data_IF_843314755176
#
_entry.id   IF_843314755176
#
_cell.length_a   1.000
_cell.length_b   1.000
_cell.length_c   1.000
_cell.angle_alpha   90.00
_cell.angle_beta   90.00
_cell.angle_gamma   90.00
#
_symmetry.space_group_name_H-M   'P 1'
#
loop_
_entity.id
_entity.type
_entity.pdbx_description
1 polymer ?
#
# COMPACT_ATOMS: atom_id res chain seq x y z
N UNK A 1 6.46 -8.50 -4.53
CA UNK A 1 7.66 -8.39 -4.90
C UNK A 1 8.23 -9.15 -6.14
N UNK A 2 7.67 -8.18 -6.90
CA UNK A 2 8.45 -7.95 -8.40
C UNK A 2 9.62 -7.17 -8.63
N UNK A 3 10.99 -7.63 -8.70
CA UNK A 3 12.28 -7.10 -9.20
C UNK A 3 12.18 -6.78 -10.60
N UNK A 4 12.61 -5.56 -10.77
CA UNK A 4 12.94 -5.31 -12.17
C UNK A 4 14.30 -4.27 -12.72
N UNK A 5 14.76 -4.27 -13.69
CA UNK A 5 15.57 -3.58 -14.36
C UNK A 5 15.07 -2.69 -15.24
N UNK A 6 15.25 -0.80 -14.31
CA UNK A 6 15.02 0.40 -15.53
C UNK A 6 16.27 1.08 -15.99
N UNK A 7 16.24 1.60 -17.17
CA UNK A 7 17.66 2.17 -17.37
C UNK A 7 16.72 3.37 -17.62
N UNK A 8 17.74 4.67 -16.70
CA UNK A 8 17.86 5.94 -17.15
C UNK A 8 18.58 6.65 -17.91
N UNK A 9 18.10 7.72 -18.06
CA UNK A 9 19.52 8.63 -18.77
C UNK A 9 20.04 9.40 -18.11
N UNK A 10 19.05 10.23 -17.12
CA UNK A 10 19.45 11.36 -15.91
C UNK A 10 19.12 10.79 -14.77
N UNK A 11 20.12 11.31 -13.50
CA UNK A 11 19.36 11.16 -12.51
C UNK A 11 18.23 12.00 -12.10
N UNK A 12 17.70 13.11 -13.03
CA UNK A 12 16.98 13.89 -12.96
C UNK A 12 15.23 12.92 -13.34
N UNK A 13 15.47 12.12 -14.53
CA UNK A 13 14.38 11.26 -14.94
C UNK A 13 14.04 10.13 -13.48
N UNK A 14 15.02 9.32 -12.90
CA UNK A 14 15.12 8.69 -11.87
C UNK A 14 14.06 9.68 -10.23
N UNK A 15 14.46 10.72 -10.10
CA UNK A 15 13.89 11.29 -9.25
C UNK A 15 12.47 11.89 -9.77
N UNK A 16 11.80 12.42 -11.03
CA UNK A 16 10.89 12.58 -11.80
C UNK A 16 9.75 11.87 -11.36
N UNK A 17 10.89 10.50 -11.98
CA UNK A 17 10.29 8.77 -11.57
C UNK A 17 9.22 8.55 -10.49
N UNK A 18 10.19 8.86 -9.48
CA UNK A 18 9.83 8.63 -7.75
C UNK A 18 8.53 9.79 -7.59
N UNK A 19 8.83 10.72 -7.75
CA UNK A 19 8.14 11.84 -7.85
C UNK A 19 6.64 11.81 -7.97
N UNK A 20 6.06 10.96 -9.25
CA UNK A 20 5.30 10.46 -9.95
C UNK A 20 4.53 10.04 -9.07
N UNK A 21 5.14 8.31 -8.98
CA UNK A 21 5.11 7.10 -7.87
C UNK A 21 4.69 7.50 -6.49
N UNK A 22 5.34 8.85 -5.99
CA UNK A 22 4.61 9.26 -4.54
C UNK A 22 3.19 10.03 -4.75
N UNK A 23 3.12 10.23 -5.62
CA UNK A 23 2.06 11.40 -6.30
C UNK A 23 1.10 10.64 -6.53
N UNK A 24 0.88 9.59 -7.16
CA UNK A 24 -0.12 8.15 -7.61
C UNK A 24 -0.33 7.49 -6.04
N UNK A 25 0.61 7.02 -5.52
CA UNK A 25 0.53 6.60 -4.09
C UNK A 25 -0.11 6.90 -3.03
N UNK A 26 -0.12 8.33 -3.27
CA UNK A 26 -0.63 9.53 -1.99
C UNK A 26 -2.56 9.51 -2.52
N UNK A 27 -2.15 9.83 -3.71
CA UNK A 27 -3.57 10.02 -4.51
C UNK A 27 -4.66 8.58 -4.12
N UNK A 28 -3.92 7.32 -4.37
CA UNK A 28 -4.37 6.19 -3.99
C UNK A 28 -4.56 5.86 -2.39
N UNK A 29 -4.14 6.05 -2.18
CA UNK A 29 -3.67 6.03 -0.24
C UNK A 29 -5.03 7.33 0.46
N UNK A 30 -5.53 8.33 -0.47
CA UNK A 30 -6.67 8.86 0.16
C UNK A 30 -7.66 8.38 -0.34
N UNK A 31 -7.75 7.71 -1.48
CA UNK A 31 -9.10 7.05 -1.79
C UNK A 31 -9.77 5.89 -0.66
N UNK A 32 -8.55 5.25 -0.48
CA UNK A 32 -8.86 4.04 0.62
C UNK A 32 -8.88 4.78 1.94
N UNK A 33 -8.38 5.64 2.32
CA UNK A 33 -8.96 6.45 3.63
C UNK A 33 -10.12 7.01 3.89
N UNK A 34 -10.74 7.57 2.47
CA UNK A 34 -12.36 7.86 2.73
C UNK A 34 -13.05 6.37 2.44
N UNK A 35 -12.46 5.33 2.36
CA UNK A 35 -13.58 4.85 1.90
C UNK A 35 -13.45 3.44 3.19
N UNK A 36 -12.14 3.78 4.33
CA UNK A 36 -11.97 3.27 5.36
C UNK A 36 -13.14 3.80 6.08
N UNK A 37 -13.03 5.29 6.20
CA UNK A 37 -13.92 5.71 7.09
C UNK A 37 -15.57 5.26 6.82
N UNK A 38 -15.96 5.25 5.84
CA UNK A 38 -17.22 4.64 5.74
C UNK A 38 -17.58 3.08 6.14
N UNK A 39 -16.77 2.44 5.74
CA UNK A 39 -16.62 1.23 6.03
C UNK A 39 -16.85 0.96 7.46
N UNK A 40 -15.71 1.99 8.32
CA UNK A 40 -15.90 1.71 9.90
C UNK A 40 -16.88 2.39 10.32
N UNK A 41 -17.65 3.29 9.94
CA UNK A 41 -18.90 4.03 10.14
C UNK A 41 -19.77 3.07 10.11
N UNK A 42 -20.25 1.63 9.05
CA UNK A 42 -21.19 0.71 8.90
C UNK A 42 -20.92 -0.30 10.21
N UNK A 43 -20.02 -0.70 10.03
CA UNK A 43 -19.39 -1.33 10.95
C UNK A 43 -19.39 -1.07 12.40
N UNK A 44 -19.40 0.32 12.77
CA UNK A 44 -19.91 0.67 14.52
C UNK A 44 -21.21 0.56 14.39
N UNK A 45 -22.32 1.31 13.42
CA UNK A 45 -23.69 1.06 13.33
C UNK A 45 -24.26 -0.42 13.51
N UNK A 46 -23.32 -1.15 12.84
CA UNK A 46 -23.55 -2.92 12.97
C UNK A 46 -23.41 -3.38 13.92
N UNK A 47 -21.98 -3.19 14.72
CA UNK A 47 -21.91 -3.69 16.49
C UNK A 47 -22.96 -3.34 17.13
N UNK A 48 -23.76 -1.60 17.10
CA UNK A 48 -24.32 -1.10 18.39
C UNK A 48 -25.76 -2.06 17.86
N UNK A 49 -26.28 -1.93 17.18
CA UNK A 49 -27.35 -2.95 16.34
C UNK A 49 -27.38 -4.21 17.23
N UNK A 50 -26.26 -4.94 16.72
CA UNK A 50 -26.14 -6.31 17.76
C UNK A 50 -25.98 -6.79 18.83
N UNK A 51 -25.57 -5.31 19.45
CA UNK A 51 -25.19 -5.34 20.92
C UNK A 51 -26.77 -5.13 21.82
N UNK A 52 -27.38 -4.32 21.06
CA UNK A 52 -28.63 -4.16 21.46
C UNK A 52 -29.93 -5.54 21.39
N UNK A 53 -29.93 -6.04 20.23
CA UNK A 53 -30.70 -7.19 20.13
C UNK A 53 -30.43 -8.48 21.18
N UNK A 54 -28.94 -8.09 21.10
CA UNK A 54 -28.27 -9.38 21.72
C UNK A 54 -28.58 -9.41 23.24
N UNK A 55 -28.47 -8.14 23.78
CA UNK A 55 -29.06 -7.28 25.22
C UNK A 55 -30.90 -8.19 25.47
N UNK A 56 -31.55 -7.57 24.33
CA UNK A 56 -33.07 -7.76 24.55
C UNK A 56 -33.19 -9.88 24.82
N UNK A 57 -32.24 -10.26 23.60
CA UNK A 57 -31.94 -12.13 23.34
C UNK A 57 -31.40 -12.16 24.86
N UNK A 58 -30.91 -11.98 25.42
CA UNK A 58 -30.63 -12.55 26.78
C UNK A 58 -29.39 -13.33 26.50
N UNK A 59 -28.72 -13.58 25.05
CA UNK A 59 -27.34 -14.70 24.73
C UNK A 59 -26.41 -13.84 24.62
N UNK A 60 -25.35 -14.33 25.00
CA UNK A 60 -23.74 -13.64 24.82
C UNK A 60 -23.52 -14.00 23.71
N UNK A 61 -22.44 -12.97 23.00
CA UNK A 61 -22.06 -13.48 21.96
C UNK A 61 -21.26 -14.33 21.58
N UNK A 62 -21.93 -14.96 20.46
CA UNK A 62 -21.22 -16.01 19.59
C UNK A 62 -20.40 -15.33 18.49
N UNK A 63 -18.84 -15.45 18.78
CA UNK A 63 -18.04 -14.80 17.71
C UNK A 63 -18.03 -15.66 16.32
N UNK A 64 -18.96 -15.77 15.88
CA UNK A 64 -19.25 -16.90 14.19
C UNK A 64 -18.51 -16.10 13.01
N UNK A 65 -16.97 -16.78 13.58
CA UNK A 65 -16.40 -16.85 12.51
C UNK A 65 -16.71 -18.08 11.33
N UNK A 66 -18.33 -17.47 11.12
CA UNK A 66 -18.84 -18.54 10.24
C UNK A 66 -18.37 -18.07 8.70
N UNK A 67 -17.72 -18.84 7.67
CA UNK A 67 -17.66 -18.94 6.06
C UNK A 67 -16.12 -18.61 5.71
N UNK A 68 -15.16 -18.70 6.43
CA UNK A 68 -13.48 -18.28 6.23
C UNK A 68 -13.29 -19.91 5.82
N UNK A 69 -13.06 -19.77 4.23
CA UNK A 69 -12.40 -21.06 3.76
C UNK A 69 -10.94 -20.72 2.78
N UNK A 70 -10.32 -21.22 3.54
CA UNK A 70 -8.56 -21.30 2.75
C UNK A 70 -8.70 -22.38 1.55
N UNK A 71 -8.43 -21.80 0.49
CA UNK A 71 -7.97 -22.42 -0.75
C UNK A 71 -6.84 -21.86 -1.18
N UNK A 72 -5.56 -23.04 -0.94
CA UNK A 72 -4.11 -22.87 -1.55
C UNK A 72 -3.84 -21.61 -0.50
N UNK A 73 -3.39 -20.38 -1.68
CA UNK A 73 -2.79 -19.15 -0.78
C UNK A 73 -4.05 -18.27 -0.69
N UNK A 74 -5.24 -18.45 -0.95
CA UNK A 74 -6.51 -17.41 -1.08
C UNK A 74 -7.32 -17.86 -0.15
N UNK A 75 -7.28 -16.61 0.84
CA UNK A 75 -8.76 -16.94 1.52
C UNK A 75 -10.35 -16.12 0.84
N UNK A 76 -11.11 -17.24 1.54
CA UNK A 76 -12.26 -16.93 0.92
C UNK A 76 -13.66 -16.71 1.84
N UNK A 77 -13.89 -15.56 2.28
CA UNK A 77 -14.94 -15.60 3.27
C UNK A 77 -16.56 -15.31 2.85
N UNK A 78 -17.24 -16.38 3.43
CA UNK A 78 -18.51 -16.54 3.04
C UNK A 78 -19.46 -15.36 3.65
N UNK A 79 -20.64 -14.96 3.23
CA UNK A 79 -21.02 -13.98 4.21
C UNK A 79 -20.49 -12.70 4.26
N UNK A 80 -19.34 -12.26 3.61
CA UNK A 80 -18.51 -11.09 4.44
C UNK A 80 -19.66 -9.68 4.97
N UNK A 81 -19.35 -9.64 6.03
CA UNK A 81 -19.63 -8.21 7.09
C UNK A 81 -18.76 -7.44 6.87
N UNK A 82 -19.34 -6.11 7.48
CA UNK A 82 -18.33 -4.78 7.47
C UNK A 82 -17.21 -4.96 8.61
N UNK A 83 -17.24 -5.80 9.21
CA UNK A 83 -15.81 -5.92 10.42
C UNK A 83 -14.59 -7.08 9.09
N UNK A 84 -15.04 -7.44 8.46
CA UNK A 84 -14.59 -8.60 7.30
C UNK A 84 -13.73 -7.32 6.53
N UNK A 85 -14.92 -6.87 5.80
CA UNK A 85 -14.69 -5.50 5.42
C UNK A 85 -13.43 -4.34 5.60
N UNK A 86 -13.74 -4.01 6.32
CA UNK A 86 -13.02 -2.99 7.55
C UNK A 86 -11.86 -3.41 7.88
N UNK A 87 -11.31 -5.25 7.91
CA UNK A 87 -9.92 -5.64 8.59
C UNK A 87 -9.53 -5.20 7.33
N UNK A 88 -9.67 -5.65 6.03
CA UNK A 88 -9.28 -6.27 4.38
C UNK A 88 -8.85 -4.87 3.99
N UNK A 89 -9.57 -3.32 3.94
CA UNK A 89 -9.14 -1.99 3.77
C UNK A 89 -8.46 -1.59 4.45
N UNK A 90 -8.32 -2.03 5.96
CA UNK A 90 -6.77 -1.54 6.83
C UNK A 90 -5.65 -2.42 6.49
N UNK A 91 -5.63 -3.53 6.39
CA UNK A 91 -4.42 -4.50 5.31
C UNK A 91 -3.80 -3.35 4.03
N UNK A 92 -4.52 -2.65 3.31
CA UNK A 92 -4.81 -2.02 2.41
C UNK A 92 -4.07 -0.80 2.05
N UNK A 93 -4.68 -0.06 3.40
CA UNK A 93 -4.66 1.47 3.70
C UNK A 93 -2.70 1.36 4.38
N UNK A 94 -2.42 0.34 4.91
CA UNK A 94 -1.18 -0.01 5.88
C UNK A 94 -0.26 -0.37 4.67
N UNK A 95 -0.50 -0.88 4.04
CA UNK A 95 0.84 -1.32 2.49
C UNK A 95 0.55 0.00 1.75
N UNK A 96 -0.41 0.56 1.74
CA UNK A 96 0.03 1.86 0.94
C UNK A 96 0.95 2.68 1.81
N UNK A 97 0.54 3.12 2.77
CA UNK A 97 1.18 3.63 3.71
C UNK A 97 2.86 3.62 4.00
N UNK A 98 3.23 1.82 3.68
CA UNK A 98 4.72 1.67 4.03
C UNK A 98 5.37 1.95 2.97
N UNK A 99 4.88 1.73 1.59
CA UNK A 99 5.40 1.83 0.46
C UNK A 99 5.88 3.27 0.20
N UNK A 100 4.79 4.52 0.44
CA UNK A 100 4.76 5.60 0.25
C UNK A 100 6.08 6.19 1.30
N UNK A 101 6.53 5.46 2.43
CA UNK A 101 7.26 5.40 3.68
C UNK A 101 8.69 5.19 2.46
N UNK A 102 8.60 3.78 2.33
CA UNK A 102 9.88 3.58 1.04
C UNK A 102 10.20 4.27 -0.12
N UNK A 103 9.17 4.83 -0.91
CA UNK A 103 9.31 5.94 -1.78
C UNK A 103 9.71 7.36 -1.13
N UNK A 104 9.21 8.33 0.02
CA UNK A 104 9.88 8.89 0.39
C UNK A 104 10.82 8.63 0.66
N UNK A 105 11.59 7.81 1.56
CA UNK A 105 13.11 7.24 1.67
C UNK A 105 14.14 7.47 0.86
N UNK A 106 13.55 6.69 -0.45
CA UNK A 106 14.48 6.20 -1.68
C UNK A 106 14.61 8.28 -2.34
N UNK A 107 13.25 8.76 -2.14
CA UNK A 107 13.69 10.31 -2.64
C UNK A 107 14.77 11.19 -1.88
N UNK A 108 14.96 10.94 -0.40
CA UNK A 108 15.75 11.23 0.51
C UNK A 108 17.17 11.14 -0.41
N UNK A 109 17.29 9.80 -0.10
CA UNK A 109 18.22 9.29 -0.55
C UNK A 109 19.24 9.34 -1.74
N UNK A 110 18.53 10.00 -2.64
CA UNK A 110 18.46 10.38 -3.83
C UNK A 110 19.09 11.64 -4.42
N UNK A 111 18.76 12.82 -3.43
CA UNK A 111 19.08 13.79 -3.39
C UNK A 111 20.88 14.14 -3.55
N UNK A 112 21.55 13.42 -3.35
CA UNK A 112 22.87 13.73 -3.75
C UNK A 112 23.10 13.20 -4.81
N UNK A 113 22.36 12.45 -5.92
CA UNK A 113 22.31 12.09 -7.42
C UNK A 113 22.11 13.36 -8.21
N UNK A 114 21.87 14.56 -7.51
CA UNK A 114 21.63 16.07 -8.09
C UNK A 114 23.07 16.57 -8.11
N UNK A 115 23.93 15.89 -7.31
CA UNK A 115 25.35 16.51 -7.28
C UNK A 115 26.61 15.73 -8.32
N UNK A 116 26.38 14.81 -8.88
CA UNK A 116 26.76 14.03 -9.94
C UNK A 116 26.48 14.95 -11.39
N UNK A 117 25.43 15.34 -11.43
CA UNK A 117 25.48 16.33 -12.74
C UNK A 117 25.26 15.48 -13.56
N UNK A 118 24.75 16.53 -14.95
CA UNK A 118 25.27 15.52 -16.09
C UNK A 118 26.60 14.71 -16.54
N UNK A 119 26.74 13.65 -16.27
CA UNK A 119 28.00 13.12 -16.64
C UNK A 119 27.90 12.63 -18.34
N UNK A 120 28.38 13.23 -19.14
CA UNK A 120 28.57 12.91 -20.51
C UNK A 120 28.74 11.59 -20.45
N UNK A 121 28.24 10.41 -21.42
CA UNK A 121 28.59 8.65 -21.27
C UNK A 121 28.24 7.61 -19.71
N UNK A 122 27.16 8.12 -19.20
CA UNK A 122 26.82 7.68 -17.79
C UNK A 122 25.48 6.98 -18.04
N UNK A 123 25.51 6.18 -18.21
CA UNK A 123 24.03 5.33 -18.40
C UNK A 123 23.78 4.83 -16.74
N UNK A 124 22.45 5.29 -16.70
CA UNK A 124 21.91 4.90 -14.69
C UNK A 124 21.14 3.80 -15.20
N UNK A 125 21.25 2.84 -14.28
CA UNK A 125 20.10 1.27 -14.18
C UNK A 125 20.11 1.16 -12.83
N UNK A 126 18.65 1.01 -12.65
CA UNK A 126 18.19 0.85 -11.51
C UNK A 126 17.62 -0.22 -11.48
N UNK A 127 17.90 -0.57 -10.31
CA UNK A 127 17.32 -2.10 -9.90
C UNK A 127 15.99 -1.48 -8.82
N UNK A 128 14.88 -1.83 -9.64
CA UNK A 128 13.44 -1.66 -8.78
C UNK A 128 12.73 -2.51 -7.72
N UNK A 129 12.22 -2.55 -6.74
CA UNK A 129 11.31 -3.26 -6.19
C UNK A 129 10.11 -3.08 -5.81
N UNK A 130 9.03 -3.25 -6.64
CA UNK A 130 7.81 -2.92 -6.17
C UNK A 130 7.42 -1.28 -6.89
N UNK A 131 8.45 -0.74 -7.97
CA UNK A 131 8.95 0.49 -8.39
C UNK A 131 9.81 1.23 -7.07
N UNK A 132 10.23 0.55 -6.20
CA UNK A 132 11.05 1.28 -5.20
C UNK A 132 12.55 1.06 -5.53
N UNK A 133 13.28 2.50 -6.20
CA UNK A 133 14.60 2.41 -5.95
C UNK A 133 15.03 1.03 -4.84
N UNK A 134 15.74 0.04 -5.26
CA UNK A 134 17.02 -0.82 -4.51
C UNK A 134 18.12 -0.09 -4.43
N UNK A 135 18.50 -0.49 -5.56
CA UNK A 135 20.13 -0.05 -6.73
C UNK A 135 19.94 0.47 -7.50
N UNK A 136 20.86 1.33 -7.72
CA UNK A 136 21.73 2.11 -9.02
C UNK A 136 23.32 1.22 -9.22
N UNK A 137 23.08 1.17 -10.39
CA UNK A 137 24.01 0.74 -11.04
C UNK A 137 24.48 1.90 -12.07
N UNK A 138 26.20 2.14 -12.16
CA UNK A 138 26.43 3.35 -12.67
C UNK A 138 27.50 2.81 -13.72
N UNK A 139 26.70 2.66 -15.29
CA UNK A 139 27.92 2.27 -16.45
C UNK A 139 28.24 3.16 -17.18
N UNK A 140 30.02 3.09 -17.32
CA UNK A 140 30.36 4.35 -18.50
C UNK A 140 30.68 3.36 -19.95
N UNK A 141 29.61 4.22 -20.43
CA UNK A 141 29.68 4.26 -22.12
C UNK A 141 30.49 4.90 -22.71
#
# INVERSE_FOLDING_TARGET
MVVELKEYASAQDIAETLEKQIAETKSTLGEYLRRLDEIRALAEKSKKIREVVMKLAGKKTAAESLGEVTVGNLSIVLDANPFHELTAIEQVVRSYQERLLMLQKAREALKWLDQLGDTEGLKYIVVENDGVPERILFKIT
#
